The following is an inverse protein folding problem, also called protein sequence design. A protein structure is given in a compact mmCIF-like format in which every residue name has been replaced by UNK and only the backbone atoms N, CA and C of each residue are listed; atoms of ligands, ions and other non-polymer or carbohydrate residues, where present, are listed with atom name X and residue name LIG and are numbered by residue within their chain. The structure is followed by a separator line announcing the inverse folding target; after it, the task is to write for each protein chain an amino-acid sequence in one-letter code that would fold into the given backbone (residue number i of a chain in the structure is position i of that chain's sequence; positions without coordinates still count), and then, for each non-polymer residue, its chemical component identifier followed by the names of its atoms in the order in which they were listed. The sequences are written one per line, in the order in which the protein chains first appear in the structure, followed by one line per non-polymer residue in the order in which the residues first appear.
data_IF_477400865009
#
_entry.id   IF_477400865009
#
_cell.length_a   1.000
_cell.length_b   1.000
_cell.length_c   1.000
_cell.angle_alpha   90.00
_cell.angle_beta   90.00
_cell.angle_gamma   90.00
#
_symmetry.space_group_name_H-M   'P 1'
#
loop_
_entity.id
_entity.type
_entity.pdbx_description
1 polymer ?
#
# COMPACT_ATOMS: atom_id res chain seq x y z
N UNK A 1 40.26 -19.03 50.98
CA UNK A 1 40.34 -17.52 50.01
C UNK A 1 40.62 -17.82 48.39
N UNK A 2 41.31 -19.04 48.01
CA UNK A 2 41.44 -19.23 46.42
C UNK A 2 40.34 -20.13 45.87
N UNK A 3 38.95 -20.21 46.35
CA UNK A 3 37.67 -20.68 45.96
C UNK A 3 36.84 -19.40 45.60
N UNK A 4 36.41 -18.83 46.83
CA UNK A 4 35.73 -17.63 46.50
C UNK A 4 35.79 -16.66 44.66
N UNK A 5 37.55 -16.76 44.81
CA UNK A 5 37.99 -16.21 43.64
C UNK A 5 37.46 -16.66 42.54
N UNK A 6 37.45 -17.96 42.27
CA UNK A 6 36.75 -18.50 41.35
C UNK A 6 35.70 -18.19 40.91
N UNK A 7 34.31 -18.34 42.06
CA UNK A 7 33.25 -18.47 42.34
C UNK A 7 32.90 -16.99 41.55
N UNK A 8 33.51 -15.88 42.38
CA UNK A 8 33.43 -14.48 41.38
C UNK A 8 33.59 -14.43 39.61
N UNK A 9 34.35 -15.54 39.27
CA UNK A 9 34.77 -15.16 37.92
C UNK A 9 33.86 -15.82 37.27
N UNK A 10 33.68 -16.92 37.46
CA UNK A 10 32.44 -17.85 37.20
C UNK A 10 31.01 -17.01 37.09
N UNK A 11 30.66 -16.05 38.59
CA UNK A 11 29.51 -15.58 38.56
C UNK A 11 29.63 -13.98 37.44
N UNK A 12 30.57 -13.33 37.17
CA UNK A 12 31.09 -12.28 36.42
C UNK A 12 30.89 -13.15 35.03
N UNK A 13 31.57 -14.36 34.72
CA UNK A 13 31.28 -14.52 33.14
C UNK A 13 29.60 -15.12 32.89
N UNK A 14 28.74 -15.17 33.68
CA UNK A 14 27.82 -15.62 33.69
C UNK A 14 26.94 -14.38 33.68
N UNK A 15 27.23 -13.26 34.61
CA UNK A 15 26.65 -11.76 34.10
C UNK A 15 26.75 -11.39 32.57
N UNK A 16 28.67 -11.35 32.23
CA UNK A 16 28.66 -11.00 30.72
C UNK A 16 27.83 -11.44 30.00
N UNK A 17 27.90 -12.85 30.19
CA UNK A 17 26.70 -13.92 29.09
C UNK A 17 25.36 -13.53 28.96
N UNK A 18 24.61 -13.23 30.18
CA UNK A 18 23.59 -12.87 30.03
C UNK A 18 23.50 -11.57 29.68
N UNK A 19 24.04 -10.36 29.66
CA UNK A 19 23.63 -9.48 29.40
C UNK A 19 23.96 -9.66 27.29
N UNK A 20 25.04 -10.49 26.85
CA UNK A 20 25.04 -9.99 25.84
C UNK A 20 23.56 -11.26 24.78
N UNK A 21 22.81 -12.50 25.68
CA UNK A 21 21.85 -12.52 25.27
C UNK A 21 21.05 -11.77 24.84
N UNK A 22 20.50 -11.11 26.43
CA UNK A 22 19.34 -10.11 25.83
C UNK A 22 19.70 -9.05 25.08
N UNK A 23 21.02 -8.66 24.59
CA UNK A 23 21.12 -7.27 23.90
C UNK A 23 20.69 -8.73 21.90
N UNK A 24 21.72 -9.83 21.99
CA UNK A 24 20.98 -10.29 20.85
C UNK A 24 19.31 -10.73 20.78
N UNK A 25 18.93 -10.88 21.72
CA UNK A 25 17.25 -11.23 21.90
C UNK A 25 16.58 -10.18 21.57
N UNK A 26 17.03 -9.05 21.98
CA UNK A 26 16.05 -7.79 21.47
C UNK A 26 16.60 -7.39 20.43
N UNK A 27 17.62 -7.43 19.41
CA UNK A 27 17.65 -7.24 18.29
C UNK A 27 17.33 -8.23 17.55
N UNK A 28 17.09 -9.48 17.77
CA UNK A 28 16.56 -11.02 16.82
C UNK A 28 14.74 -10.40 17.03
N UNK A 29 14.27 -9.78 17.87
CA UNK A 29 13.10 -9.51 18.44
C UNK A 29 12.76 -8.11 17.36
N UNK A 30 13.81 -7.18 17.60
CA UNK A 30 13.71 -6.41 16.59
C UNK A 30 13.25 -6.06 14.96
N UNK A 31 14.76 -7.41 14.35
CA UNK A 31 14.33 -7.45 12.90
C UNK A 31 13.19 -8.60 12.97
N UNK A 32 12.70 -9.15 13.85
CA UNK A 32 11.26 -10.12 13.25
C UNK A 32 10.08 -9.36 12.96
N UNK A 33 10.52 -8.27 14.05
CA UNK A 33 9.32 -6.99 14.22
C UNK A 33 9.81 -5.85 12.90
N UNK A 34 10.29 -5.46 12.23
CA UNK A 34 11.09 -5.41 10.86
C UNK A 34 10.78 -6.29 9.63
N UNK A 35 11.00 -7.18 10.22
CA UNK A 35 10.27 -8.49 9.11
C UNK A 35 8.82 -8.08 8.69
N UNK A 36 8.22 -8.08 10.23
CA UNK A 36 6.40 -8.42 10.17
C UNK A 36 5.68 -6.89 9.49
N UNK A 37 6.99 -5.79 9.78
CA UNK A 37 6.50 -4.68 8.67
C UNK A 37 6.48 -5.53 6.90
N UNK A 38 5.44 -5.81 6.61
CA UNK A 38 5.47 -6.77 5.83
C UNK A 38 5.81 -5.96 3.92
N UNK A 39 6.31 -6.63 3.54
CA UNK A 39 6.85 -6.28 2.15
C UNK A 39 5.88 -6.09 1.47
N UNK A 40 6.22 -5.81 -0.05
CA UNK A 40 5.05 -5.27 -0.91
C UNK A 40 3.96 -6.30 -0.57
N UNK A 41 2.68 -5.78 -0.99
CA UNK A 41 1.53 -5.75 -0.58
C UNK A 41 0.68 -5.43 -1.98
N UNK A 42 0.00 -6.31 -2.42
CA UNK A 42 -1.12 -5.76 -3.76
C UNK A 42 -2.57 -5.53 -3.12
N UNK A 43 -2.68 -3.85 -3.19
CA UNK A 43 -3.64 -3.18 -2.65
C UNK A 43 -5.15 -3.87 -3.49
N UNK A 44 -5.09 -3.35 -4.74
CA UNK A 44 -5.62 -3.42 -5.77
C UNK A 44 -5.50 -4.49 -7.12
N UNK A 45 -6.09 -4.71 -7.74
CA UNK A 45 -5.83 -5.92 -8.71
C UNK A 45 -7.18 -6.00 -9.48
N UNK A 46 -6.88 -6.16 -10.55
CA UNK A 46 -8.39 -6.28 -11.10
C UNK A 46 -8.24 -5.89 -13.06
N UNK A 47 -8.52 -6.43 -13.78
CA UNK A 47 -8.50 -6.37 -15.52
C UNK A 47 -8.70 -5.13 -15.94
N UNK A 48 -7.75 -4.75 -16.66
CA UNK A 48 -8.05 -3.23 -16.61
C UNK A 48 -8.38 -3.34 -18.52
N UNK A 49 -8.97 -4.55 -19.17
CA UNK A 49 -9.37 -4.50 -20.07
C UNK A 49 -11.01 -4.69 -20.14
N UNK A 50 -11.27 -5.31 -18.48
CA UNK A 50 -13.00 -5.13 -18.45
C UNK A 50 -13.44 -3.39 -18.08
N UNK A 51 -12.70 -2.91 -17.83
CA UNK A 51 -13.05 -1.41 -17.33
C UNK A 51 -13.79 -0.15 -18.39
N UNK A 52 -14.60 0.19 -18.28
CA UNK A 52 -15.88 0.19 -18.99
C UNK A 52 -15.95 2.13 -18.86
N UNK A 53 -16.24 2.15 -17.18
CA UNK A 53 -16.28 3.47 -17.16
C UNK A 53 -15.36 4.15 -15.35
N UNK A 54 -14.96 5.32 -15.43
CA UNK A 54 -14.27 6.01 -15.03
C UNK A 54 -14.89 7.14 -14.09
N UNK A 55 -14.72 7.47 -12.85
CA UNK A 55 -15.63 9.08 -12.18
C UNK A 55 -13.99 10.01 -11.45
N UNK A 56 -14.16 10.91 -11.79
CA UNK A 56 -13.27 10.83 -11.22
C UNK A 56 -13.63 12.74 -10.34
N UNK A 57 -13.77 12.73 -9.09
CA UNK A 57 -13.89 13.76 -8.10
C UNK A 57 -12.54 14.47 -7.95
N UNK A 58 -12.99 15.96 -8.15
CA UNK A 58 -12.18 16.87 -7.71
C UNK A 58 -12.77 17.76 -7.27
N UNK A 59 -11.75 19.23 -6.91
CA UNK A 59 -12.22 20.56 -6.00
C UNK A 59 -13.02 21.49 -7.74
N UNK A 60 -12.58 20.64 -9.04
CA UNK A 60 -12.98 21.55 -10.22
C UNK A 60 -14.51 20.90 -10.93
N UNK A 61 -14.88 19.91 -9.94
CA UNK A 61 -15.77 18.93 -10.45
C UNK A 61 -15.81 17.63 -10.27
N UNK A 62 -16.78 16.94 -11.26
CA UNK A 62 -17.68 15.91 -11.59
C UNK A 62 -17.52 15.33 -12.99
N UNK A 63 -16.73 14.50 -13.35
CA UNK A 63 -16.35 14.13 -14.66
C UNK A 63 -16.17 12.62 -14.73
N UNK A 64 -16.91 12.29 -15.62
CA UNK A 64 -17.46 10.74 -16.02
C UNK A 64 -16.36 10.52 -17.46
N UNK A 65 -16.35 9.07 -17.92
CA UNK A 65 -15.58 9.21 -18.88
C UNK A 65 -16.09 7.31 -19.35
N UNK A 66 -16.38 7.16 -20.34
CA UNK A 66 -17.51 6.15 -20.95
C UNK A 66 -16.14 5.49 -21.86
N UNK A 67 -15.89 4.16 -22.15
CA UNK A 67 -15.15 3.25 -23.00
C UNK A 67 -16.57 3.06 -24.53
N UNK A 68 -15.94 3.67 -25.55
CA UNK A 68 -16.54 3.64 -26.71
C UNK A 68 -15.77 1.84 -27.43
N UNK A 69 -16.07 1.42 -27.58
CA UNK A 69 -16.40 0.05 -28.16
C UNK A 69 -16.31 -0.06 -29.66
N UNK A 70 -17.25 0.96 -29.81
CA UNK A 70 -17.47 0.83 -31.28
C UNK A 70 -16.25 1.57 -32.33
N UNK A 71 -15.78 2.88 -31.25
CA UNK A 71 -14.20 3.26 -31.63
C UNK A 71 -13.25 3.36 -31.34
N UNK A 72 -13.02 2.33 -30.10
CA UNK A 72 -11.68 2.22 -29.54
C UNK A 72 -11.13 3.20 -28.51
N UNK A 73 -11.96 3.92 -28.22
CA UNK A 73 -11.05 5.06 -27.40
C UNK A 73 -11.97 5.60 -26.17
N UNK A 74 -11.93 6.07 -25.14
CA UNK A 74 -12.13 6.81 -24.09
C UNK A 74 -13.14 8.02 -24.70
N UNK A 75 -14.33 8.47 -23.93
CA UNK A 75 -15.04 9.79 -24.27
C UNK A 75 -15.74 10.09 -22.85
N UNK A 76 -15.50 11.67 -22.72
CA UNK A 76 -16.34 11.86 -22.27
C UNK A 76 -18.06 11.80 -21.93
N UNK A 77 -18.61 11.31 -20.92
CA UNK A 77 -20.28 10.87 -20.44
C UNK A 77 -21.00 12.60 -20.18
N UNK A 78 -19.77 12.98 -18.93
CA UNK A 78 -20.90 13.63 -17.87
C UNK A 78 -21.19 15.21 -18.98
N UNK A 79 -21.96 16.23 -18.73
CA UNK A 79 -21.97 17.29 -19.16
C UNK A 79 -21.34 18.90 -20.21
N UNK A 80 -19.95 18.42 -19.42
CA UNK A 80 -18.88 18.35 -19.42
C UNK A 80 -18.25 18.35 -21.20
N UNK A 81 -18.21 19.06 -22.18
CA UNK A 81 -17.80 18.67 -23.48
C UNK A 81 -16.25 19.44 -23.70
N UNK A 82 -15.69 18.43 -23.38
CA UNK A 82 -13.71 18.59 -23.69
C UNK A 82 -13.13 17.75 -24.63
N UNK A 83 -12.36 17.67 -25.23
CA UNK A 83 -11.57 16.76 -25.90
C UNK A 83 -10.54 16.11 -24.78
N UNK A 84 -11.41 14.95 -24.54
CA UNK A 84 -10.51 14.20 -23.87
C UNK A 84 -9.09 13.38 -24.45
N UNK A 85 -7.80 13.23 -23.47
CA UNK A 85 -7.02 12.43 -24.52
C UNK A 85 -7.15 11.05 -24.02
N UNK A 86 -7.46 10.11 -25.06
CA UNK A 86 -8.01 8.91 -24.26
C UNK A 86 -6.91 8.04 -23.95
N UNK A 87 -5.49 8.07 -24.53
CA UNK A 87 -4.44 7.52 -23.93
C UNK A 87 -4.06 8.09 -22.57
N UNK A 88 -4.29 9.21 -21.91
CA UNK A 88 -4.20 9.77 -20.88
C UNK A 88 -5.32 8.76 -19.82
N UNK A 89 -6.21 8.44 -20.11
CA UNK A 89 -7.18 7.70 -19.39
C UNK A 89 -6.94 6.28 -19.67
N UNK A 90 -6.27 5.93 -20.52
CA UNK A 90 -5.93 4.10 -20.58
C UNK A 90 -4.63 3.90 -19.41
N UNK A 91 -3.85 5.25 -19.33
CA UNK A 91 -3.02 5.17 -18.71
C UNK A 91 -3.78 5.41 -16.94
N UNK A 92 -4.23 5.93 -16.56
CA UNK A 92 -5.29 5.86 -15.58
C UNK A 92 -5.30 4.64 -15.03
N UNK A 93 -6.23 3.62 -16.49
CA UNK A 93 -6.85 2.66 -15.84
C UNK A 93 -5.78 1.51 -15.96
N UNK A 94 -5.00 1.18 -16.59
CA UNK A 94 -3.29 0.41 -16.26
C UNK A 94 -2.89 0.43 -15.23
N UNK A 95 -2.12 1.73 -14.49
CA UNK A 95 -2.00 2.44 -13.10
C UNK A 95 -2.70 1.62 -11.98
N UNK A 96 -3.93 2.08 -12.20
CA UNK A 96 -4.89 1.71 -10.99
C UNK A 96 -5.40 0.45 -10.90
N UNK A 97 -5.71 -0.31 -11.58
CA UNK A 97 -5.74 -1.44 -12.05
C UNK A 97 -4.57 -2.52 -11.53
N UNK A 98 -3.82 -2.22 -11.36
CA UNK A 98 -2.47 -2.89 -10.56
C UNK A 98 -1.40 -2.06 -9.41
N UNK A 99 -2.21 -1.97 -7.88
CA UNK A 99 -2.04 -0.76 -7.22
C UNK A 99 -0.66 -1.75 -6.45
N UNK A 100 0.41 -1.68 -5.82
CA UNK A 100 0.97 -2.32 -4.74
C UNK A 100 1.52 -1.31 -3.58
N UNK A 101 1.54 -1.60 -2.98
CA UNK A 101 2.42 -0.70 -1.80
C UNK A 101 4.07 -1.70 -1.86
N UNK A 102 4.83 -0.61 -1.76
CA UNK A 102 6.22 -0.48 -1.41
C UNK A 102 6.59 -1.00 -0.06
N UNK A 103 5.97 -0.65 0.96
CA UNK A 103 5.93 -1.17 2.45
C UNK A 103 5.03 -0.82 3.20
N UNK A 104 4.63 -1.98 3.52
CA UNK A 104 3.14 -2.14 4.62
C UNK A 104 3.63 -1.60 6.01
N UNK A 105 3.54 -0.27 6.58
CA UNK A 105 3.80 -0.23 8.09
C UNK A 105 2.68 -0.63 8.80
N UNK A 106 0.76 -0.63 8.65
CA UNK A 106 0.16 -1.21 9.29
C UNK A 106 -0.91 -1.79 8.53
N UNK A 107 -0.92 -3.12 7.66
CA UNK A 107 -2.21 -3.39 7.06
C UNK A 107 -3.42 -3.43 7.78
N UNK A 108 -3.90 -2.66 8.65
CA UNK A 108 -5.10 -2.58 9.50
C UNK A 108 -6.46 -1.94 8.54
N UNK A 109 -6.15 -0.65 8.22
CA UNK A 109 -6.54 -0.09 7.54
C UNK A 109 -7.69 0.77 8.53
N UNK A 110 -7.37 0.98 9.63
CA UNK A 110 -8.32 1.46 10.50
C UNK A 110 -7.96 2.79 10.98
N UNK A 111 -7.06 3.36 10.42
CA UNK A 111 -6.66 5.07 9.81
C UNK A 111 -6.29 5.08 8.53
N UNK A 112 -7.08 5.21 7.26
CA UNK A 112 -6.43 5.92 6.21
C UNK A 112 -5.70 7.09 6.32
N UNK A 113 -5.81 8.14 7.04
CA UNK A 113 -4.91 9.63 7.53
C UNK A 113 -3.96 9.89 7.68
N UNK A 114 -2.84 8.21 7.86
CA UNK A 114 -1.90 8.36 8.56
C UNK A 114 -1.29 8.15 7.02
N UNK A 115 -2.13 7.61 6.16
CA UNK A 115 -1.29 7.64 4.11
C UNK A 115 -1.42 8.55 3.41
N UNK A 116 -1.99 9.52 4.40
CA UNK A 116 -2.32 10.60 3.10
C UNK A 116 -3.67 10.80 2.49
N UNK A 117 -4.55 10.13 2.81
CA UNK A 117 -6.07 9.96 2.19
C UNK A 117 -6.79 11.09 3.05
N UNK A 118 -6.58 11.94 3.95
CA UNK A 118 -7.31 13.33 4.82
C UNK A 118 -7.60 14.09 3.65
N UNK A 119 -7.08 14.58 2.49
CA UNK A 119 -7.54 15.06 1.04
C UNK A 119 -7.24 13.93 -0.16
N UNK A 120 -8.28 13.12 0.22
CA UNK A 120 -7.80 12.46 -0.88
C UNK A 120 -8.96 12.45 -2.29
N UNK A 121 -8.37 12.84 -4.06
CA UNK A 121 -9.28 12.33 -4.89
C UNK A 121 -9.47 11.59 -5.12
N UNK A 122 -10.93 11.43 -5.30
CA UNK A 122 -11.54 10.14 -5.36
C UNK A 122 -11.72 9.90 -6.75
N UNK A 123 -11.76 8.54 -6.84
CA UNK A 123 -11.76 8.27 -8.42
C UNK A 123 -12.31 6.19 -8.27
N UNK A 124 -13.75 6.65 -9.06
CA UNK A 124 -14.26 4.94 -8.90
C UNK A 124 -13.91 4.85 -10.20
N UNK A 125 -13.70 3.55 -9.87
CA UNK A 125 -13.57 2.64 -11.43
C UNK A 125 -14.77 1.53 -11.48
N UNK A 126 -15.45 1.47 -12.67
CA UNK A 126 -16.60 0.07 -12.82
C UNK A 126 -16.18 -1.01 -13.88
N UNK A 127 -16.17 -1.93 -13.34
CA UNK A 127 -15.77 -2.98 -14.64
C UNK A 127 -17.86 -3.98 -14.76
N UNK A 128 -17.25 -4.56 -15.82
CA UNK A 128 -18.32 -5.21 -16.05
C UNK A 128 -18.93 -6.30 -15.23
N UNK A 129 -18.35 -6.51 -13.95
CA UNK A 129 -18.89 -7.32 -13.09
C UNK A 129 -19.49 -6.88 -11.81
N UNK A 130 -19.11 -5.49 -11.60
CA UNK A 130 -19.86 -4.81 -10.85
C UNK A 130 -20.61 -3.56 -11.21
N UNK A 131 -21.26 -3.71 -12.18
CA UNK A 131 -22.46 -3.02 -12.25
C UNK A 131 -23.47 -2.19 -11.52
N UNK A 132 -23.54 -1.13 -11.78
CA UNK A 132 -24.16 -0.32 -10.84
C UNK A 132 -25.04 -1.12 -9.62
#
# INVERSE_FOLDING_TARGET
MKQFKWVFILAAAAAVLLVIFLFVDSRAQKQKEREAIGGPQQLISFDSTTTERITLDNDEGHYEFGWNAAQGRWEVISEDKFIVNSYAIAAICNYICDLSSEKTVSFNCENPDVYGFDHAVTLKVYTTETGE
#
